data_IF_848318873753
#
_entry.id   IF_848318873753
#
_cell.length_a   1.000
_cell.length_b   1.000
_cell.length_c   1.000
_cell.angle_alpha   90.00
_cell.angle_beta   90.00
_cell.angle_gamma   90.00
#
_symmetry.space_group_name_H-M   'P 1'
#
loop_
_entity.id
_entity.type
_entity.pdbx_description
1 polymer ?
#
# COMPACT_ATOMS: atom_id res chain seq x y z
N UNK A 1 -19.37 -5.95 15.42
CA UNK A 1 -19.82 -6.05 14.49
C UNK A 1 -18.17 -6.51 13.44
N UNK A 2 -18.39 -7.45 12.63
CA UNK A 2 -16.89 -7.17 11.89
C UNK A 2 -16.37 -5.96 11.07
N UNK A 3 -15.30 -5.63 11.76
CA UNK A 3 -14.66 -4.43 11.62
C UNK A 3 -13.60 -4.40 11.03
N UNK A 4 -13.25 -3.93 9.39
CA UNK A 4 -11.80 -3.80 8.87
C UNK A 4 -12.04 -2.28 8.94
N UNK A 5 -10.84 -1.76 9.48
CA UNK A 5 -10.75 -0.77 10.13
C UNK A 5 -11.65 -0.57 11.24
N UNK A 6 -11.88 0.22 13.16
CA UNK A 6 -12.72 0.68 13.80
C UNK A 6 -13.59 1.41 12.68
N UNK A 7 -13.22 2.41 11.86
CA UNK A 7 -13.55 3.35 11.12
C UNK A 7 -14.27 2.84 10.14
N UNK A 8 -15.36 2.47 10.04
CA UNK A 8 -16.95 2.41 9.06
C UNK A 8 -16.81 3.29 8.38
N UNK A 9 -16.28 4.83 8.47
CA UNK A 9 -16.35 5.61 7.67
C UNK A 9 -15.41 5.53 6.41
N UNK A 10 -14.19 5.09 6.68
CA UNK A 10 -12.87 4.61 5.73
C UNK A 10 -13.93 3.73 5.01
N UNK A 11 -14.02 2.60 5.61
CA UNK A 11 -14.90 1.68 4.32
C UNK A 11 -15.59 2.29 3.02
N UNK A 12 -16.47 2.86 4.18
CA UNK A 12 -17.78 3.36 3.22
C UNK A 12 -16.87 4.57 1.92
N UNK A 13 -16.14 5.16 2.37
CA UNK A 13 -14.94 6.31 1.70
C UNK A 13 -14.72 5.63 0.69
N UNK A 14 -13.73 4.21 0.75
CA UNK A 14 -13.07 3.78 0.35
C UNK A 14 -13.62 2.80 -1.60
N UNK A 15 -14.76 2.17 -0.80
CA UNK A 15 -16.01 2.14 -1.83
C UNK A 15 -16.60 2.55 -2.71
N UNK A 16 -16.69 3.85 -1.93
CA UNK A 16 -17.31 4.75 -3.09
C UNK A 16 -16.27 5.12 -3.96
N UNK A 17 -15.19 5.78 -3.64
CA UNK A 17 -13.56 5.44 -4.30
C UNK A 17 -13.51 4.75 -5.21
N UNK A 18 -13.50 3.74 -5.12
CA UNK A 18 -13.54 2.83 -6.04
C UNK A 18 -14.28 2.37 -6.90
N UNK A 19 -15.62 3.09 -6.56
CA UNK A 19 -17.04 2.70 -8.03
C UNK A 19 -17.03 4.28 -8.44
N UNK A 20 -16.07 5.09 -8.05
CA UNK A 20 -16.11 6.60 -9.17
C UNK A 20 -15.06 6.50 -10.19
N UNK A 21 -13.98 5.75 -9.46
CA UNK A 21 -12.95 5.32 -10.47
C UNK A 21 -13.11 4.31 -11.05
N UNK A 22 -13.80 3.20 -10.94
CA UNK A 22 -14.71 2.43 -12.03
C UNK A 22 -15.62 3.03 -12.97
N UNK A 23 -16.49 3.94 -12.90
CA UNK A 23 -16.99 4.83 -13.75
C UNK A 23 -16.56 5.79 -14.43
N UNK A 24 -15.69 6.48 -13.68
CA UNK A 24 -14.56 7.70 -14.38
C UNK A 24 -13.62 6.93 -15.44
N UNK A 25 -12.73 5.71 -15.38
CA UNK A 25 -12.02 4.85 -16.18
C UNK A 25 -12.36 3.97 -16.65
N UNK A 26 -14.18 3.71 -17.07
CA UNK A 26 -15.06 3.01 -18.01
C UNK A 26 -14.35 1.73 -17.22
N UNK A 27 -14.29 1.73 -16.64
CA UNK A 27 -13.77 -0.12 -15.88
C UNK A 27 -12.74 -0.33 -16.16
N UNK A 28 -11.76 0.63 -16.66
CA UNK A 28 -10.06 -0.07 -16.83
C UNK A 28 -9.04 0.19 -16.04
N UNK A 29 -9.75 0.28 -14.86
CA UNK A 29 -9.32 0.60 -13.22
C UNK A 29 -9.99 0.13 -11.85
N UNK A 30 -9.62 -0.83 -11.64
CA UNK A 30 -10.35 -1.41 -10.22
C UNK A 30 -9.79 -1.52 -9.00
N UNK A 31 -10.15 -0.76 -8.35
CA UNK A 31 -9.54 -0.85 -6.70
C UNK A 31 -9.70 -2.51 -6.33
N UNK A 32 -8.69 -2.95 -5.69
CA UNK A 32 -8.58 -4.25 -5.57
C UNK A 32 -8.37 -4.45 -3.98
N UNK A 33 -7.80 -3.75 -2.88
CA UNK A 33 -7.47 -3.31 -1.89
C UNK A 33 -7.37 -2.50 -1.33
N UNK A 34 -7.81 -2.17 0.23
CA UNK A 34 -7.21 -1.23 0.74
C UNK A 34 -5.64 -1.35 1.90
N UNK A 35 -4.90 -1.06 2.53
CA UNK A 35 -4.19 -1.26 3.40
C UNK A 35 -3.94 0.27 4.03
N UNK A 36 -3.58 -0.32 5.68
CA UNK A 36 -3.54 0.70 6.55
C UNK A 36 -1.83 0.81 6.94
N UNK A 37 -1.54 1.69 7.30
CA UNK A 37 0.22 1.54 7.80
C UNK A 37 0.40 1.68 9.26
N UNK A 38 -0.25 1.36 10.02
CA UNK A 38 -0.75 1.67 11.50
C UNK A 38 0.42 2.43 12.76
N UNK A 39 1.71 1.99 12.41
CA UNK A 39 3.02 1.72 13.21
C UNK A 39 3.68 2.89 12.25
N UNK A 40 3.53 3.26 10.69
CA UNK A 40 4.29 3.98 9.95
C UNK A 40 3.74 5.29 9.42
N UNK A 41 2.64 5.82 10.39
CA UNK A 41 2.45 7.25 10.01
C UNK A 41 0.99 7.62 9.96
N UNK A 42 0.29 5.65 10.25
CA UNK A 42 -1.62 5.71 9.85
C UNK A 42 -2.33 5.90 8.50
N UNK A 43 -1.44 5.77 7.35
CA UNK A 43 -1.46 6.35 6.62
C UNK A 43 -2.56 4.96 5.47
N UNK A 44 -3.38 5.83 4.58
CA UNK A 44 -4.43 4.76 3.70
C UNK A 44 -3.82 4.17 2.30
N UNK A 45 -3.26 3.24 1.88
CA UNK A 45 -2.95 2.94 0.64
C UNK A 45 -4.58 2.49 -0.10
N UNK A 46 -4.49 2.72 -1.32
CA UNK A 46 -5.72 1.75 -2.03
C UNK A 46 -5.20 1.13 -3.40
N UNK A 47 -5.17 -0.11 -3.17
CA UNK A 47 -4.32 -0.87 -4.48
C UNK A 47 -5.26 -0.72 -5.34
N UNK A 48 -5.17 -0.24 -6.81
CA UNK A 48 -5.78 -0.60 -8.03
C UNK A 48 -4.88 -1.30 -8.83
N UNK A 49 -6.06 -2.19 -9.50
CA UNK A 49 -5.26 -3.31 -10.97
C UNK A 49 -5.84 -2.46 -12.12
N UNK A 50 -4.83 -2.07 -12.96
CA UNK A 50 -5.39 -1.81 -14.41
C UNK A 50 -5.98 -2.97 -15.32
N UNK A 51 -6.66 -3.19 -15.56
CA UNK A 51 -7.47 -4.36 -16.77
C UNK A 51 -7.49 -4.25 -18.25
N UNK A 52 -6.47 -2.94 -18.41
CA UNK A 52 -5.63 -2.54 -20.01
C UNK A 52 -4.47 -3.26 -20.35
N UNK A 53 -4.55 -4.01 -21.29
CA UNK A 53 -3.21 -4.67 -21.63
C UNK A 53 -2.63 -3.59 -22.74
N UNK A 54 -0.98 -3.92 -22.55
CA UNK A 54 -0.45 -3.70 -24.30
C UNK A 54 0.35 -1.34 -23.04
N UNK A 55 -0.13 -1.47 -21.90
CA UNK A 55 0.41 0.19 -21.95
C UNK A 55 1.51 0.26 -21.43
N UNK A 56 2.48 1.31 -21.51
CA UNK A 56 3.79 1.44 -21.34
C UNK A 56 3.91 2.29 -20.20
N UNK A 57 5.52 2.46 -19.62
CA UNK A 57 5.42 3.35 -17.80
C UNK A 57 4.84 3.91 -18.03
N UNK A 58 5.01 5.09 -19.25
CA UNK A 58 4.68 6.29 -19.17
C UNK A 58 3.24 6.45 -19.38
N UNK A 59 2.44 5.55 -20.01
CA UNK A 59 1.23 5.77 -19.46
C UNK A 59 0.61 5.34 -18.03
N UNK A 60 1.62 4.29 -17.34
CA UNK A 60 1.31 4.14 -16.45
C UNK A 60 1.82 4.91 -15.21
N UNK A 61 2.24 5.98 -15.35
CA UNK A 61 2.84 6.59 -14.65
C UNK A 61 1.87 8.26 -14.53
N UNK A 62 0.89 8.55 -15.92
CA UNK A 62 -0.37 9.11 -16.32
C UNK A 62 -0.95 8.70 -15.11
N UNK A 63 -1.69 7.18 -15.29
CA UNK A 63 -2.69 7.29 -14.48
C UNK A 63 -2.56 7.18 -13.34
N UNK A 64 -1.56 6.64 -12.33
CA UNK A 64 -1.11 6.87 -11.35
C UNK A 64 -1.36 8.09 -10.30
N UNK A 65 -0.72 9.37 -11.82
CA UNK A 65 -1.07 10.25 -11.03
C UNK A 65 -2.84 10.93 -11.45
N UNK A 66 -3.09 10.72 -12.51
CA UNK A 66 -4.54 10.82 -12.75
C UNK A 66 -5.74 10.25 -11.23
N UNK A 67 -5.38 9.05 -10.85
CA UNK A 67 -5.85 8.48 -9.62
C UNK A 67 -5.67 9.23 -8.34
N UNK A 68 -4.26 9.59 -8.09
CA UNK A 68 -3.86 10.65 -7.26
C UNK A 68 -4.56 11.67 -7.27
N UNK A 69 -4.65 12.53 -8.43
CA UNK A 69 -5.69 13.51 -8.35
C UNK A 69 -7.12 13.66 -8.33
N UNK A 70 -7.81 12.40 -8.21
CA UNK A 70 -8.80 11.88 -7.99
C UNK A 70 -9.66 11.81 -6.61
N UNK A 71 -8.19 11.16 -6.27
CA UNK A 71 -8.83 10.92 -4.33
C UNK A 71 -8.31 11.69 -3.88
N UNK A 72 -7.54 11.94 -4.11
CA UNK A 72 -6.80 13.76 -3.29
C UNK A 72 -6.15 13.18 -1.91
N UNK A 73 -6.00 14.09 -1.09
CA UNK A 73 -4.44 14.00 -0.01
C UNK A 73 -4.82 12.92 1.35
N UNK A 74 -6.23 13.16 1.89
CA UNK A 74 -6.24 12.20 2.20
C UNK A 74 -6.18 10.18 2.17
N UNK A 75 -5.66 10.17 1.19
CA UNK A 75 -4.89 8.85 0.73
C UNK A 75 -4.09 8.70 -0.40
N UNK A 76 -3.48 7.36 -0.16
CA UNK A 76 -2.79 6.96 -0.88
C UNK A 76 -2.83 5.81 -2.07
N UNK A 77 -2.55 6.16 -3.64
CA UNK A 77 -2.98 5.03 -4.57
C UNK A 77 -1.87 4.82 -5.59
N UNK A 78 -1.65 3.62 -5.52
CA UNK A 78 -0.71 2.48 -6.40
C UNK A 78 -1.41 1.39 -6.95
N UNK A 79 -0.75 1.44 -8.17
CA UNK A 79 -1.07 0.70 -9.44
C UNK A 79 -0.33 -1.13 -8.82
N UNK A 80 -1.24 -2.05 -9.33
CA UNK A 80 -0.76 -3.51 -8.96
C UNK A 80 0.69 -4.27 -9.59
N UNK A 81 0.84 -5.21 -9.51
CA UNK A 81 1.77 -5.87 -10.17
C UNK A 81 1.12 -7.20 -11.26
N UNK A 82 0.19 -6.90 -11.53
CA UNK A 82 -0.43 -7.92 -12.60
C UNK A 82 0.14 -7.03 -13.56
N UNK A 83 0.04 -5.83 -13.99
CA UNK A 83 0.48 -4.66 -15.27
C UNK A 83 2.28 -4.87 -15.53
N UNK A 84 2.68 -4.54 -13.94
CA UNK A 84 4.29 -4.89 -14.53
C UNK A 84 4.98 -6.08 -14.49
N UNK A 85 4.03 -7.48 -14.51
CA UNK A 85 4.42 -8.71 -15.06
C UNK A 85 4.07 -8.58 -16.63
N UNK A 86 3.50 -8.11 -17.02
CA UNK A 86 3.03 -7.67 -18.55
C UNK A 86 3.73 -6.71 -19.21
N UNK A 87 4.13 -5.61 -18.73
CA UNK A 87 5.08 -4.47 -19.43
C UNK A 87 6.39 -5.28 -19.61
N UNK A 88 6.11 -5.00 -20.75
CA UNK A 88 7.62 -5.39 -21.86
C UNK A 88 8.48 -4.26 -22.21
N UNK A 89 10.13 -4.25 -21.65
CA UNK A 89 10.68 -5.51 -21.26
C UNK A 89 10.39 -5.50 -19.60
N UNK A 90 10.26 -6.37 -19.37
CA UNK A 90 10.06 -6.96 -17.71
C UNK A 90 11.11 -6.40 -17.25
N UNK A 91 11.25 -5.83 -15.85
CA UNK A 91 11.84 -5.46 -14.82
C UNK A 91 12.80 -6.37 -14.63
N UNK A 92 14.21 -6.59 -15.36
CA UNK A 92 14.98 -7.48 -14.17
C UNK A 92 15.10 -6.80 -12.69
N UNK A 93 14.56 -8.12 -12.09
CA UNK A 93 14.19 -7.95 -10.76
C UNK A 93 15.86 -7.78 -9.78
N UNK A 94 16.60 -8.71 -10.60
CA UNK A 94 18.40 -8.40 -10.01
C UNK A 94 18.32 -6.75 -10.13
N UNK A 95 18.26 -6.13 -10.23
CA UNK A 95 18.57 -4.60 -10.48
C UNK A 95 17.85 -3.86 -9.50
N UNK A 96 16.76 -3.82 -9.05
CA UNK A 96 15.48 -3.42 -8.17
C UNK A 96 16.06 -3.01 -6.67
N UNK A 97 17.02 -3.80 -5.89
CA UNK A 97 18.38 -3.11 -4.68
C UNK A 97 18.89 -2.07 -5.19
N UNK A 98 19.69 -1.82 -6.19
CA UNK A 98 20.61 -0.72 -6.13
C UNK A 98 20.13 0.61 -6.68
N UNK A 99 18.76 -0.01 -7.39
CA UNK A 99 17.74 1.46 -8.07
C UNK A 99 17.08 1.75 -6.77
N UNK A 100 16.62 1.38 -5.86
CA UNK A 100 16.08 1.58 -4.39
C UNK A 100 17.31 2.01 -3.44
N UNK A 101 18.50 1.96 -3.19
CA UNK A 101 19.34 2.48 -3.06
C UNK A 101 19.65 4.53 -3.40
N UNK A 102 19.54 4.39 -4.58
CA UNK A 102 19.87 5.50 -5.31
C UNK A 102 18.41 6.63 -4.91
N UNK A 103 17.66 5.78 -5.22
CA UNK A 103 16.44 6.52 -4.28
C UNK A 103 16.31 7.12 -3.01
N UNK A 104 16.80 6.33 -1.98
CA UNK A 104 16.94 6.60 -0.78
C UNK A 104 17.69 7.92 -0.28
N UNK A 105 18.89 7.47 -1.62
CA UNK A 105 20.31 8.80 -1.01
C UNK A 105 19.25 10.40 -1.52
N UNK A 106 18.25 10.39 -2.69
CA UNK A 106 17.56 11.50 -3.09
C UNK A 106 16.89 12.16 -1.85
N UNK A 107 15.85 11.48 -1.66
CA UNK A 107 15.19 11.54 -0.44
C UNK A 107 15.56 12.28 0.94
N UNK A 108 16.95 11.79 1.39
CA UNK A 108 17.36 12.09 2.51
C UNK A 108 17.62 13.98 2.01
N UNK A 109 17.27 14.23 1.11
CA UNK A 109 17.65 15.98 0.79
C UNK A 109 16.65 16.84 0.58
N UNK A 110 15.51 16.17 0.53
CA UNK A 110 13.66 16.74 0.59
C UNK A 110 12.96 15.89 1.58
N UNK A 111 12.68 16.53 2.16
CA UNK A 111 12.20 15.62 3.51
C UNK A 111 10.60 15.79 3.18
N UNK A 112 9.77 14.64 2.99
CA UNK A 112 8.84 14.35 2.25
C UNK A 112 7.73 14.72 3.69
N UNK A 113 6.87 16.27 3.05
CA UNK A 113 5.59 16.18 4.00
C UNK A 113 4.78 14.49 4.10
N UNK A 114 4.06 14.33 5.50
CA UNK A 114 3.76 13.30 5.82
C UNK A 114 1.84 13.54 5.59
N UNK A 115 1.69 12.61 4.79
CA UNK A 115 -0.63 12.20 4.34
C UNK A 115 -0.69 12.57 5.27
N UNK A 116 -1.23 13.61 6.49
CA UNK A 116 -2.28 13.20 7.70
C UNK A 116 -3.71 12.84 7.13
N UNK A 117 -4.08 11.32 7.57
CA UNK A 117 -4.86 10.87 7.18
C UNK A 117 -6.40 11.29 8.03
N UNK A 118 -7.61 11.32 8.21
CA UNK A 118 -8.58 11.62 8.91
C UNK A 118 -8.85 10.64 9.99
N UNK A 119 -8.24 9.06 9.40
CA UNK A 119 -8.64 7.83 10.13
C UNK A 119 -7.72 7.31 11.00
N UNK A 120 -6.82 8.42 11.39
CA UNK A 120 -5.28 7.97 11.90
C UNK A 120 -6.04 7.46 13.56
N UNK A 121 -6.65 7.82 14.39
CA UNK A 121 -6.89 7.52 15.40
C UNK A 121 -7.39 6.02 15.37
N UNK A 122 -8.53 5.57 14.41
CA UNK A 122 -9.64 4.59 14.24
C UNK A 122 -7.96 3.20 13.77
N UNK A 123 -7.30 3.74 13.35
CA UNK A 123 -5.74 2.87 12.51
C UNK A 123 -4.87 2.64 13.99
N UNK A 124 -4.87 3.55 14.94
CA UNK A 124 -4.24 3.17 15.87
C UNK A 124 -4.63 2.32 17.07
N UNK A 125 -5.52 2.02 17.39
CA UNK A 125 -6.93 1.49 17.97
C UNK A 125 -7.20 0.32 17.33
N UNK A 126 -6.94 -0.16 15.82
CA UNK A 126 -6.83 -1.28 15.48
C UNK A 126 -5.44 -1.79 15.60
N UNK A 127 -4.83 -1.33 15.37
CA UNK A 127 -3.18 -1.84 16.17
C UNK A 127 -2.69 -2.38 17.95
N UNK A 128 -3.80 -1.81 18.71
CA UNK A 128 -3.54 -1.80 19.57
C UNK A 128 -4.35 -2.94 20.18
N UNK A 129 -5.72 -3.32 19.25
CA UNK A 129 -6.35 -4.87 19.49
C UNK A 129 -5.16 -5.43 18.78
N UNK A 130 -4.56 -5.68 17.85
CA UNK A 130 -3.83 -6.64 17.85
C UNK A 130 -2.35 -6.82 18.30
N UNK A 131 -1.93 -6.06 18.57
CA UNK A 131 -0.48 -6.16 19.58
C UNK A 131 -1.10 -6.54 21.01
N UNK A 132 -2.45 -6.60 21.22
CA UNK A 132 -3.00 -7.36 22.99
C UNK A 132 -3.06 -9.11 22.44
N UNK A 133 -3.70 -8.96 21.40
CA UNK A 133 -4.03 -10.74 20.54
C UNK A 133 -3.42 -11.33 19.97
N UNK A 134 -2.35 -10.66 19.50
CA UNK A 134 -0.63 -11.33 19.75
C UNK A 134 0.13 -11.38 20.49
N UNK A 135 0.21 -10.76 21.80
CA UNK A 135 0.75 -10.67 22.81
C UNK A 135 2.38 -9.56 21.95
N UNK A 136 2.07 -9.02 21.24
CA UNK A 136 3.38 -7.96 20.82
C UNK A 136 4.11 -6.96 21.77
N UNK A 137 5.93 -7.34 22.03
CA UNK A 137 6.27 -6.51 22.89
C UNK A 137 6.64 -5.19 22.23
N UNK A 138 7.64 -4.46 23.30
CA UNK A 138 7.96 -2.97 22.36
C UNK A 138 8.73 -3.16 21.21
N UNK A 139 9.52 -3.82 20.96
CA UNK A 139 10.11 -4.27 19.87
C UNK A 139 9.76 -4.85 18.58
N UNK A 140 8.22 -5.67 18.57
CA UNK A 140 7.52 -6.28 18.13
C UNK A 140 6.36 -5.27 17.59
N UNK A 141 6.09 -4.70 16.12
CA UNK A 141 4.92 -3.94 15.52
C UNK A 141 4.57 -4.61 14.39
N UNK A 142 3.06 -4.16 13.93
CA UNK A 142 1.85 -3.99 13.22
C UNK A 142 2.47 -3.28 11.75
N UNK A 143 3.10 -3.85 10.83
CA UNK A 143 3.49 -3.59 9.38
C UNK A 143 2.17 -2.88 8.66
N UNK A 144 1.32 -3.88 8.43
CA UNK A 144 0.45 -3.36 7.54
C UNK A 144 -0.68 -4.35 7.93
N UNK A 145 -2.06 -3.78 7.48
CA UNK A 145 -3.21 -4.54 7.72
C UNK A 145 -3.76 -4.57 5.93
N UNK A 146 -4.06 -5.35 5.53
CA UNK A 146 -3.84 -5.55 3.94
C UNK A 146 -5.77 -5.90 3.89
N UNK A 147 -6.38 -4.89 3.06
CA UNK A 147 -7.67 -5.31 3.11
C UNK A 147 -8.55 -5.89 1.79
N UNK A 148 -8.63 -6.71 1.02
CA UNK A 148 -9.26 -7.23 0.00
C UNK A 148 -10.59 -6.50 0.02
N UNK A 149 -11.37 -5.56 -1.29
CA UNK A 149 -12.16 -5.19 -2.05
C UNK A 149 -13.16 -6.73 -2.29
N UNK A 150 -13.77 -7.46 -1.77
CA UNK A 150 -14.57 -8.50 -2.44
C UNK A 150 -15.51 -9.33 -1.23
N UNK A 151 -15.63 -10.42 -0.87
CA UNK A 151 -16.41 -11.29 -0.38
C UNK A 151 -15.59 -12.72 -0.94
N UNK A 152 -14.74 -12.91 -1.05
CA UNK A 152 -13.81 -14.04 -1.19
C UNK A 152 -12.55 -14.28 -0.78
N UNK A 153 -11.88 -13.21 0.38
CA UNK A 153 -10.49 -12.96 0.73
C UNK A 153 -10.32 -12.99 1.87
N UNK A 154 -9.64 -13.60 2.70
CA UNK A 154 -9.13 -13.07 3.96
C UNK A 154 -8.14 -12.07 4.29
N UNK A 155 -8.50 -11.00 4.83
CA UNK A 155 -7.91 -10.08 4.90
C UNK A 155 -6.26 -10.28 5.54
N UNK A 156 -5.24 -9.70 5.55
CA UNK A 156 -3.51 -10.36 5.90
C UNK A 156 -3.24 -9.08 6.42
N UNK A 157 -2.89 -9.35 7.75
CA UNK A 157 -1.73 -8.76 9.09
C UNK A 157 -0.34 -9.15 8.53
N UNK A 158 0.30 -8.44 8.79
CA UNK A 158 1.58 -8.29 8.32
C UNK A 158 2.46 -7.46 9.69
N UNK A 159 3.03 -8.40 10.69
CA UNK A 159 3.65 -8.44 11.57
C UNK A 159 5.23 -8.51 12.05
N UNK A 160 6.08 -7.45 12.32
CA UNK A 160 7.61 -7.52 12.06
C UNK A 160 7.84 -8.29 13.60
N UNK A 161 8.14 -9.53 13.60
CA UNK A 161 8.53 -10.05 15.06
C UNK A 161 9.01 -11.78 14.50
N UNK A 162 9.75 -12.45 15.36
CA UNK A 162 10.27 -13.41 15.46
C UNK A 162 9.61 -14.46 16.29
N UNK A 163 8.60 -14.13 17.21
CA UNK A 163 8.11 -14.79 18.24
C UNK A 163 6.70 -15.35 17.59
N UNK A 164 5.96 -14.61 16.55
CA UNK A 164 4.60 -14.47 15.88
C UNK A 164 4.99 -15.71 14.69
N UNK A 165 3.91 -16.47 14.50
CA UNK A 165 4.08 -17.36 13.09
C UNK A 165 3.24 -17.19 12.15
N UNK A 166 3.33 -17.35 11.04
CA UNK A 166 2.42 -17.77 9.85
C UNK A 166 0.76 -18.52 10.40
N UNK A 167 -0.08 -18.22 10.31
CA UNK A 167 -1.20 -18.76 10.52
C UNK A 167 -2.38 -17.59 10.60
N UNK A 168 -3.40 -17.95 11.36
CA UNK A 168 -4.59 -17.72 10.98
C UNK A 168 -4.92 -17.10 12.62
N UNK A 169 -5.77 -15.65 12.81
CA UNK A 169 -6.64 -14.83 14.03
C UNK A 169 -8.25 -15.26 13.61
N UNK A 170 -8.97 -14.96 14.53
CA UNK A 170 -10.33 -14.65 14.50
C UNK A 170 -10.44 -13.34 15.34
N UNK A 171 -11.03 -12.68 14.99
CA UNK A 171 -11.40 -11.59 15.23
C UNK A 171 -13.14 -11.02 15.43
N UNK A 172 -13.90 -10.54 16.30
CA UNK A 172 -15.10 -10.29 15.96
C UNK A 172 -16.00 -11.28 15.30
N UNK A 173 -15.62 -12.55 14.88
CA UNK A 173 -15.78 -13.71 14.39
C UNK A 173 -15.30 -13.46 12.85
N UNK A 174 -14.60 -12.78 12.28
CA UNK A 174 -14.06 -13.18 11.45
C UNK A 174 -12.18 -13.30 11.06
N UNK A 175 -12.07 -14.14 10.04
CA UNK A 175 -11.02 -14.90 10.22
C UNK A 175 -10.37 -14.09 9.26
N UNK A 176 -8.70 -13.88 10.33
CA UNK A 176 -7.80 -13.11 9.38
C UNK A 176 -6.28 -13.99 8.95
N UNK A 177 -5.73 -13.78 7.97
CA UNK A 177 -4.28 -14.27 8.33
C UNK A 177 -3.04 -13.57 8.47
N UNK A 178 -2.41 -14.05 8.93
CA UNK A 178 -1.21 -13.23 9.75
C UNK A 178 0.48 -13.73 9.07
N UNK A 179 0.95 -13.02 8.66
CA UNK A 179 2.07 -13.10 7.81
C UNK A 179 2.90 -12.65 8.84
N UNK A 180 4.36 -13.05 9.95
CA UNK A 180 5.13 -12.66 10.38
C UNK A 180 6.42 -12.66 9.50
N UNK A 181 7.42 -11.70 9.47
CA UNK A 181 8.44 -10.94 9.08
C UNK A 181 9.49 -10.76 9.99
N UNK A 182 10.69 -10.83 9.29
CA UNK A 182 12.13 -10.61 9.52
C UNK A 182 12.15 -9.28 9.36
N UNK A 183 12.66 -8.43 10.89
CA UNK A 183 13.17 -7.05 10.75
C UNK A 183 13.69 -6.50 9.54
N UNK A 184 13.60 -6.20 8.77
CA UNK A 184 14.69 -5.97 7.33
C UNK A 184 14.39 -4.09 6.25
N UNK A 185 16.09 -3.62 6.00
CA UNK A 185 15.53 -2.83 5.07
C UNK A 185 14.46 -2.47 4.09
N UNK A 186 13.80 -3.52 3.83
CA UNK A 186 12.83 -3.20 2.37
C UNK A 186 11.66 -3.03 3.03
N UNK A 187 11.27 -2.57 4.09
CA UNK A 187 9.89 -2.04 4.80
C UNK A 187 10.23 -0.37 4.64
N UNK A 188 11.45 0.09 4.56
CA UNK A 188 12.04 0.78 4.67
C UNK A 188 12.17 1.74 3.06
N UNK A 189 12.10 0.82 2.42
CA UNK A 189 11.50 0.91 0.92
C UNK A 189 10.47 1.23 0.26
N UNK A 190 9.27 0.13 1.02
CA UNK A 190 7.91 0.36 1.16
C UNK A 190 7.57 1.62 1.45
N UNK A 191 8.13 1.79 2.71
CA UNK A 191 7.55 3.66 3.45
C UNK A 191 8.28 4.77 2.39
N UNK A 192 9.13 4.48 1.83
CA UNK A 192 9.88 5.68 0.93
C UNK A 192 9.31 5.70 -0.24
N UNK A 193 9.32 4.31 -0.98
CA UNK A 193 8.42 4.41 -2.48
C UNK A 193 7.28 5.22 -2.62
N UNK A 194 6.04 5.70 -1.88
CA UNK A 194 4.84 5.54 -2.10
C UNK A 194 4.87 6.91 -2.25
N UNK A 195 5.39 7.67 -1.27
CA UNK A 195 5.04 9.35 -1.07
C UNK A 195 5.89 10.01 -1.43
N UNK A 196 6.98 9.39 -1.42
CA UNK A 196 8.33 10.22 -3.09
C UNK A 196 7.56 9.85 -4.46
N UNK A 197 6.35 9.14 -4.84
CA UNK A 197 6.04 8.75 -6.21
C UNK A 197 4.83 9.49 -6.16
N UNK A 198 4.29 9.98 -5.48
CA UNK A 198 3.10 11.36 -4.81
C UNK A 198 3.69 12.32 -5.05
N UNK A 199 4.95 13.43 -4.42
CA UNK A 199 5.46 14.11 -4.42
C UNK A 199 6.68 14.45 -5.61
N UNK A 200 6.99 13.85 -6.06
CA UNK A 200 7.77 13.91 -7.44
C UNK A 200 7.12 13.66 -9.03
N UNK A 201 5.59 12.99 -9.17
CA UNK A 201 4.60 12.96 -10.24
C UNK A 201 4.99 12.17 -10.79
N UNK A 202 5.74 11.06 -10.29
CA UNK A 202 6.37 10.01 -11.07
C UNK A 202 6.68 8.58 -10.53
N UNK A 203 5.65 7.62 -10.93
CA UNK A 203 5.81 6.54 -10.20
C UNK A 203 7.38 5.65 -9.90
N UNK A 204 7.23 5.11 -8.73
CA UNK A 204 8.97 4.33 -8.50
C UNK A 204 9.62 3.80 -9.88
N UNK A 205 8.70 3.44 -10.80
CA UNK A 205 8.85 2.61 -12.50
C UNK A 205 9.83 3.88 -12.85
N UNK A 206 9.79 4.85 -12.96
CA UNK A 206 10.46 5.67 -13.92
C UNK A 206 11.73 6.29 -13.37
N UNK A 207 11.93 6.21 -11.68
CA UNK A 207 13.05 6.31 -11.06
C UNK A 207 13.87 5.56 -10.76
N UNK A 208 13.45 4.00 -11.43
CA UNK A 208 14.18 2.88 -11.37
C UNK A 208 15.23 3.15 -12.36
N UNK A 209 15.21 3.64 -13.70
CA UNK A 209 16.35 3.85 -14.46
C UNK A 209 16.01 5.46 -15.56
N UNK A 210 16.63 6.53 -15.31
CA UNK A 210 17.50 7.32 -16.62
C UNK A 210 18.42 6.24 -16.70
N UNK A 211 18.69 6.18 -17.62
CA UNK A 211 20.43 5.28 -18.49
C UNK A 211 21.01 6.71 -18.85
N UNK A 212 21.97 7.20 -18.38
CA UNK A 212 23.18 8.16 -19.01
C UNK A 212 24.04 7.37 -19.28
N UNK A 213 24.46 7.35 -20.96
CA UNK A 213 25.83 6.91 -21.76
C UNK A 213 26.58 8.51 -21.20
#
# INVERSE_FOLDING_TARGET
MPLYSTSQKLCKQVEKIGQSIWLAFHGQVRLIEYITLPETGQHVILRFEVLREGLSLDDLDHLENELCAFVGDGFWCVLTGSVFAQTQPPLLVSELPLRLERLAQAMLREPMPLASTEHALHIRNDAQVLRSLLELGESEWVWEIEVPIGHAEHPLIRVVSERVKNGTIHIEGQLFEVESMMPSDSYLCLVKAYPYARLSHKALMHYVFECTE
#
